data_IF_455438415083
#
_entry.id   IF_455438415083
#
_cell.length_a   1.000
_cell.length_b   1.000
_cell.length_c   1.000
_cell.angle_alpha   90.00
_cell.angle_beta   90.00
_cell.angle_gamma   90.00
#
_symmetry.space_group_name_H-M   'P 1'
#
loop_
_entity.id
_entity.type
_entity.pdbx_description
1 polymer ?
#
# COMPACT_ATOMS: atom_id res chain seq x y z
N UNK A 1 -17.83 40.97 -29.99
CA UNK A 1 -17.91 41.37 -28.61
C UNK A 1 -18.32 40.21 -27.30
N UNK A 2 -17.09 40.34 -26.49
CA UNK A 2 -17.26 39.41 -25.73
C UNK A 2 -18.29 39.94 -24.37
N UNK A 3 -19.33 38.78 -23.80
CA UNK A 3 -20.03 39.53 -22.89
C UNK A 3 -19.69 38.09 -21.83
N UNK A 4 -18.27 38.33 -20.77
CA UNK A 4 -18.11 37.38 -19.81
C UNK A 4 -18.95 37.96 -18.45
N UNK A 5 -20.47 37.52 -18.68
CA UNK A 5 -21.08 37.46 -17.35
C UNK A 5 -20.37 36.95 -16.28
N UNK A 6 -20.08 37.22 -15.26
CA UNK A 6 -19.46 37.36 -13.97
C UNK A 6 -20.53 36.90 -13.13
N UNK A 7 -20.71 35.52 -12.69
CA UNK A 7 -21.86 35.17 -12.00
C UNK A 7 -21.37 35.17 -10.53
N UNK A 8 -21.54 36.60 -9.86
CA UNK A 8 -21.49 36.66 -8.48
C UNK A 8 -22.30 35.75 -7.94
N UNK A 9 -21.51 35.04 -6.95
CA UNK A 9 -22.02 34.14 -6.12
C UNK A 9 -23.22 35.01 -5.09
N UNK A 10 -24.77 34.39 -4.92
CA UNK A 10 -25.01 35.75 -3.74
C UNK A 10 -24.74 35.44 -2.34
N UNK A 11 -24.41 34.40 -1.89
CA UNK A 11 -23.60 33.95 -0.50
C UNK A 11 -22.02 33.75 -0.63
N UNK A 12 -21.89 33.96 0.58
CA UNK A 12 -20.25 33.89 0.98
C UNK A 12 -19.96 32.24 1.26
N UNK A 13 -19.00 31.83 1.22
CA UNK A 13 -18.61 30.22 1.76
C UNK A 13 -17.82 30.81 2.75
N UNK A 14 -17.87 29.59 3.48
CA UNK A 14 -17.41 29.68 5.34
C UNK A 14 -15.96 29.13 4.84
N UNK A 15 -15.26 30.38 5.63
CA UNK A 15 -13.72 29.90 5.40
C UNK A 15 -13.00 28.39 5.46
N UNK A 16 -13.40 27.85 6.70
CA UNK A 16 -13.25 26.75 6.66
C UNK A 16 -14.26 25.41 7.09
N UNK A 17 -15.64 25.67 6.78
CA UNK A 17 -16.51 24.75 6.47
C UNK A 17 -17.28 24.34 5.39
N UNK A 18 -16.48 25.24 4.42
CA UNK A 18 -17.01 24.88 2.88
C UNK A 18 -16.26 24.01 2.43
N UNK A 19 -15.99 22.74 2.59
CA UNK A 19 -15.02 21.40 2.11
C UNK A 19 -14.95 21.67 0.60
N UNK A 20 -13.85 21.61 0.54
CA UNK A 20 -13.37 21.09 -1.56
C UNK A 20 -13.86 19.25 -1.14
N UNK A 21 -14.49 19.16 -2.10
CA UNK A 21 -14.43 17.49 -2.44
C UNK A 21 -13.90 17.42 -3.72
N UNK A 22 -13.66 15.82 -4.09
CA UNK A 22 -13.22 15.11 -4.73
C UNK A 22 -13.96 13.79 -5.58
N UNK A 23 -14.68 13.58 -6.50
CA UNK A 23 -15.93 12.60 -7.02
C UNK A 23 -14.36 11.34 -7.54
N UNK A 24 -14.00 10.66 -7.09
CA UNK A 24 -13.43 9.11 -7.74
C UNK A 24 -14.73 8.06 -8.66
N UNK A 25 -13.96 7.46 -9.45
CA UNK A 25 -14.78 5.63 -10.07
C UNK A 25 -13.77 4.67 -9.59
N UNK A 26 -14.08 4.41 -8.62
CA UNK A 26 -13.25 2.94 -8.61
C UNK A 26 -14.62 1.61 -8.96
N UNK A 27 -13.79 0.79 -9.90
CA UNK A 27 -14.85 -0.55 -10.29
C UNK A 27 -16.33 0.51 -11.38
N UNK A 28 -17.41 0.26 -10.39
CA UNK A 28 -18.72 1.09 -10.80
C UNK A 28 -19.30 1.33 -9.61
N UNK A 29 -18.56 2.18 -9.04
CA UNK A 29 -18.72 2.71 -7.33
C UNK A 29 -17.91 4.35 -7.19
N UNK A 30 -19.15 5.27 -7.35
CA UNK A 30 -18.70 6.52 -7.02
C UNK A 30 -17.69 6.60 -5.27
N UNK A 31 -17.16 7.70 -5.17
CA UNK A 31 -16.76 8.01 -3.84
C UNK A 31 -16.35 9.35 -3.87
N UNK A 32 -16.92 10.22 -3.30
CA UNK A 32 -17.03 11.77 -2.61
C UNK A 32 -16.66 11.85 -1.82
N UNK A 33 -15.20 12.38 -1.49
CA UNK A 33 -14.58 12.93 0.30
C UNK A 33 -14.29 14.34 -0.37
N UNK A 34 -13.42 14.76 0.67
CA UNK A 34 -12.61 15.61 1.08
C UNK A 34 -11.41 15.71 0.24
N UNK A 35 -11.32 16.46 -0.19
CA UNK A 35 -9.83 16.84 -1.49
C UNK A 35 -8.13 16.58 -0.67
N UNK A 36 -8.20 18.03 0.76
CA UNK A 36 -7.08 18.03 1.72
C UNK A 36 -6.46 17.01 2.30
N UNK A 37 -7.34 15.33 2.63
CA UNK A 37 -6.66 14.92 3.33
C UNK A 37 -5.80 14.28 1.98
N UNK A 38 -5.85 14.08 0.62
CA UNK A 38 -5.28 13.35 -0.17
C UNK A 38 -3.92 14.48 -0.84
N UNK A 39 -4.39 15.67 -0.76
CA UNK A 39 -3.33 16.77 -1.21
C UNK A 39 -2.12 16.50 0.14
N UNK A 40 -2.53 16.46 1.07
CA UNK A 40 -1.57 16.55 2.52
C UNK A 40 -1.05 15.10 2.83
N UNK A 41 -1.51 13.80 2.43
CA UNK A 41 -0.64 12.55 2.41
C UNK A 41 0.27 12.26 1.17
N UNK A 42 -0.63 12.20 0.10
CA UNK A 42 0.10 11.78 -1.15
C UNK A 42 0.52 13.39 -1.98
N UNK A 43 1.84 12.88 -2.34
CA UNK A 43 2.28 13.82 -3.81
C UNK A 43 1.88 13.65 -4.89
N UNK A 44 1.40 12.30 -5.40
CA UNK A 44 0.91 12.21 -6.27
C UNK A 44 -0.56 13.28 -6.68
N UNK A 45 -1.16 13.10 -5.63
CA UNK A 45 -2.53 13.47 -5.41
C UNK A 45 -2.51 15.07 -5.75
N UNK A 46 -1.18 15.19 -4.49
CA UNK A 46 -1.69 16.86 -4.54
C UNK A 46 -0.65 17.42 -5.96
N UNK A 47 -0.29 16.72 -6.64
CA UNK A 47 0.76 17.23 -8.14
C UNK A 47 -0.71 17.07 -9.06
N UNK A 48 -1.13 16.17 -8.81
CA UNK A 48 -1.95 15.80 -10.09
C UNK A 48 -3.72 17.55 -9.90
N UNK A 49 -3.49 17.34 -8.92
CA UNK A 49 -4.05 18.72 -7.83
C UNK A 49 -3.82 20.16 -8.57
N UNK A 50 -2.71 20.55 -8.42
CA UNK A 50 -1.96 21.40 -9.67
C UNK A 50 -1.61 21.38 -10.87
N UNK A 51 -2.08 20.85 -11.09
CA UNK A 51 -2.29 20.94 -12.57
C UNK A 51 -2.98 21.81 -13.55
N UNK A 52 -2.31 22.43 -14.40
CA UNK A 52 -3.60 23.66 -14.75
C UNK A 52 -4.21 23.16 -16.04
N UNK A 53 -5.63 23.40 -15.84
CA UNK A 53 -7.03 23.15 -16.22
C UNK A 53 -7.08 23.71 -17.77
N UNK A 54 -7.40 22.58 -18.80
CA UNK A 54 -7.45 23.64 -20.02
C UNK A 54 -8.74 23.97 -19.51
N UNK A 55 -8.81 25.18 -20.23
CA UNK A 55 -10.26 25.92 -20.23
C UNK A 55 -11.60 25.41 -20.98
N UNK A 56 -11.64 24.33 -21.72
CA UNK A 56 -12.59 23.94 -22.47
C UNK A 56 -12.55 22.43 -21.86
N UNK A 57 -12.46 21.67 -20.91
CA UNK A 57 -12.77 20.59 -20.15
C UNK A 57 -13.28 20.62 -18.84
N UNK A 58 -14.11 19.71 -18.93
CA UNK A 58 -14.82 19.49 -17.47
C UNK A 58 -14.14 19.12 -16.44
N UNK A 59 -13.50 19.93 -15.20
CA UNK A 59 -12.61 19.68 -14.60
C UNK A 59 -12.90 18.02 -13.71
N UNK A 60 -12.08 17.29 -14.22
CA UNK A 60 -12.18 15.85 -13.68
C UNK A 60 -12.18 15.63 -12.15
N UNK A 61 -13.19 15.16 -11.64
CA UNK A 61 -13.71 14.69 -10.27
C UNK A 61 -14.56 15.70 -9.63
N UNK A 62 -14.69 17.33 -10.08
CA UNK A 62 -16.24 17.86 -9.70
C UNK A 62 -17.40 17.72 -9.27
N UNK A 63 -17.63 16.32 -10.64
CA UNK A 63 -19.23 16.04 -9.97
C UNK A 63 -19.04 14.43 -10.42
N UNK A 64 -20.25 14.12 -10.71
CA UNK A 64 -20.60 12.47 -10.68
C UNK A 64 -20.50 12.39 -11.98
N UNK A 65 -20.56 13.40 -12.91
CA UNK A 65 -20.57 13.23 -14.35
C UNK A 65 -18.96 12.98 -14.99
N UNK A 66 -18.34 13.63 -14.44
CA UNK A 66 -17.12 13.24 -14.43
C UNK A 66 -16.24 13.19 -13.39
N UNK A 67 -15.97 12.10 -12.71
CA UNK A 67 -15.49 11.49 -11.69
C UNK A 67 -13.55 11.15 -12.17
N UNK A 68 -13.11 10.88 -11.27
CA UNK A 68 -11.51 11.12 -11.58
C UNK A 68 -11.37 9.34 -11.44
N UNK A 69 -11.38 8.79 -12.47
CA UNK A 69 -11.79 7.17 -13.30
C UNK A 69 -10.27 6.38 -12.75
N UNK A 70 -10.18 5.44 -11.71
CA UNK A 70 -9.45 4.40 -11.13
C UNK A 70 -9.27 3.52 -11.87
N UNK A 71 -8.55 3.04 -12.88
CA UNK A 71 -8.34 2.12 -13.69
C UNK A 71 -8.09 0.91 -12.52
N UNK A 72 -7.70 -0.33 -13.10
CA UNK A 72 -7.22 -1.26 -12.29
C UNK A 72 -7.18 -1.40 -10.47
N UNK A 73 -7.80 -0.19 -9.67
CA UNK A 73 -8.53 -0.62 -8.40
C UNK A 73 -9.83 -0.68 -8.20
N UNK A 74 -10.26 -1.83 -7.40
CA UNK A 74 -11.15 -2.24 -7.07
C UNK A 74 -11.59 -1.66 -6.04
N UNK A 75 -13.23 -1.49 -5.79
CA UNK A 75 -13.95 -0.49 -4.70
C UNK A 75 -13.52 -0.93 -3.76
N UNK A 76 -13.23 -2.28 -3.15
CA UNK A 76 -12.93 -2.59 -2.03
C UNK A 76 -11.88 -2.20 -1.42
N UNK A 77 -10.41 -2.22 -2.40
CA UNK A 77 -9.34 -1.53 -2.26
C UNK A 77 -9.46 -0.35 -1.60
N UNK A 78 -9.84 0.42 -2.86
CA UNK A 78 -9.92 1.86 -2.53
C UNK A 78 -10.66 2.30 -1.23
N UNK A 79 -12.20 1.62 -0.67
CA UNK A 79 -12.26 2.03 0.33
C UNK A 79 -11.63 1.74 1.64
N UNK A 80 -11.03 0.64 1.86
CA UNK A 80 -10.25 0.43 2.76
C UNK A 80 -8.80 1.54 2.84
N UNK A 81 -8.30 1.94 1.93
CA UNK A 81 -7.49 3.22 1.95
C UNK A 81 -8.10 4.43 2.71
N UNK A 82 -9.12 4.74 1.90
CA UNK A 82 -10.27 5.92 2.28
C UNK A 82 -10.55 5.79 3.65
N UNK A 83 -10.85 5.21 4.36
CA UNK A 83 -10.97 4.40 5.95
C UNK A 83 -9.74 4.83 6.16
N UNK A 84 -8.70 4.59 6.22
CA UNK A 84 -7.72 4.60 6.86
C UNK A 84 -7.01 6.49 6.87
N UNK A 85 -7.11 6.54 5.49
CA UNK A 85 -7.13 8.11 5.37
C UNK A 85 -7.93 9.04 6.34
N UNK A 86 -9.03 8.90 6.07
CA UNK A 86 -10.09 9.74 6.84
C UNK A 86 -10.08 9.60 7.93
N UNK A 87 -10.09 8.09 8.81
CA UNK A 87 -9.32 8.30 10.22
C UNK A 87 -8.48 8.73 10.78
N UNK A 88 -7.38 9.04 9.79
CA UNK A 88 -5.81 9.56 10.01
C UNK A 88 -6.43 11.55 10.27
N UNK A 89 -7.22 11.55 9.12
CA UNK A 89 -7.39 13.35 9.13
C UNK A 89 -8.32 13.81 9.92
N UNK A 90 -9.51 12.94 10.66
CA UNK A 90 -10.19 13.73 11.58
C UNK A 90 -10.97 12.98 12.67
N UNK A 91 -9.83 11.91 12.89
CA UNK A 91 -10.20 10.79 13.65
C UNK A 91 -9.38 10.74 14.93
N UNK A 92 -9.35 11.63 16.60
CA UNK A 92 -8.35 11.36 17.38
C UNK A 92 -8.46 10.04 18.20
N UNK A 93 -9.19 9.21 17.89
CA UNK A 93 -9.41 8.12 18.97
C UNK A 93 -10.51 6.91 18.65
N UNK A 94 -10.56 6.75 17.24
CA UNK A 94 -11.25 5.11 16.50
C UNK A 94 -10.49 4.02 16.97
N UNK A 95 -10.67 3.23 17.15
CA UNK A 95 -10.47 2.17 16.76
C UNK A 95 -9.58 1.90 15.52
N UNK A 96 -8.93 0.64 15.11
CA UNK A 96 -8.33 -0.08 13.98
C UNK A 96 -9.37 -0.07 13.13
N UNK A 97 -9.19 0.79 11.91
CA UNK A 97 -10.66 1.01 11.35
C UNK A 97 -10.64 0.05 9.90
N UNK A 98 -9.44 -1.11 10.35
CA UNK A 98 -9.48 -2.43 9.93
C UNK A 98 -9.39 -3.75 10.49
N UNK A 99 -10.02 -4.80 10.68
CA UNK A 99 -9.43 -5.76 11.30
C UNK A 99 -8.62 -7.10 10.34
N UNK A 100 -8.57 -7.25 9.28
CA UNK A 100 -8.25 -8.38 8.22
C UNK A 100 -6.62 -7.76 7.33
N UNK A 101 -6.17 -8.64 7.43
CA UNK A 101 -5.24 -8.96 6.67
C UNK A 101 -4.75 -8.41 5.00
N UNK A 102 -5.99 -9.21 4.79
CA UNK A 102 -6.10 -8.15 3.20
C UNK A 102 -6.32 -7.29 3.08
N UNK A 103 -7.10 -6.42 3.94
CA UNK A 103 -7.41 -5.32 4.01
C UNK A 103 -6.21 -4.24 4.66
N UNK A 104 -5.49 -4.44 4.92
CA UNK A 104 -4.08 -4.08 5.29
C UNK A 104 -3.38 -3.90 4.10
N UNK A 105 -2.89 -5.21 3.33
CA UNK A 105 -2.66 -5.56 2.18
C UNK A 105 -3.08 -4.33 1.09
N UNK A 106 -4.12 -4.04 1.30
CA UNK A 106 -5.04 -3.03 0.01
C UNK A 106 -5.02 -1.53 0.34
N UNK A 107 -3.82 -1.27 1.42
CA UNK A 107 -3.87 0.04 2.22
C UNK A 107 -2.42 0.14 1.78
N UNK A 108 -1.21 -1.07 2.13
CA UNK A 108 -0.21 -1.52 1.24
C UNK A 108 0.25 -0.69 0.04
N UNK A 109 -0.72 -1.56 -1.08
CA UNK A 109 -0.94 -1.67 -2.35
C UNK A 109 -1.55 0.11 -2.46
N UNK A 110 -2.70 0.80 -2.40
CA UNK A 110 -2.61 1.77 -2.90
C UNK A 110 -1.80 3.12 -2.29
N UNK A 111 -1.55 2.88 -0.95
CA UNK A 111 -0.29 3.87 -0.47
C UNK A 111 1.21 3.96 -1.56
N UNK A 112 1.59 2.73 -1.22
CA UNK A 112 2.74 2.81 -2.38
C UNK A 112 2.33 2.86 -4.00
N UNK A 113 1.72 2.67 -4.55
CA UNK A 113 0.83 3.25 -5.68
C UNK A 113 0.72 5.13 -5.95
N UNK A 114 0.06 5.34 -4.84
CA UNK A 114 -0.18 6.74 -4.84
C UNK A 114 0.92 7.68 -3.59
N UNK A 115 1.73 6.86 -3.40
CA UNK A 115 3.08 7.48 -2.59
C UNK A 115 2.20 7.94 -1.62
N UNK A 116 1.44 7.42 -1.23
CA UNK A 116 0.98 8.02 0.57
C UNK A 116 1.91 6.80 1.84
N UNK A 117 3.15 8.11 2.06
CA UNK A 117 4.56 7.89 2.71
C UNK A 117 4.02 7.74 3.71
N UNK A 118 3.12 7.96 4.81
CA UNK A 118 2.62 7.75 6.43
C UNK A 118 1.40 6.45 6.18
N UNK A 119 0.89 6.31 5.56
CA UNK A 119 -0.22 5.49 5.56
C UNK A 119 0.44 3.89 4.65
N UNK A 120 1.42 3.91 3.86
CA UNK A 120 2.55 2.83 3.78
C UNK A 120 3.05 2.50 5.02
N UNK A 121 3.80 3.37 5.78
CA UNK A 121 4.38 3.17 7.12
C UNK A 121 3.25 2.76 7.79
N UNK A 122 1.93 3.21 8.07
CA UNK A 122 1.42 2.51 8.95
C UNK A 122 0.89 1.23 8.48
N UNK A 123 0.26 1.11 7.53
CA UNK A 123 0.08 -0.44 6.89
C UNK A 123 1.32 -1.28 6.97
N UNK A 124 2.78 -0.89 7.05
CA UNK A 124 3.51 -1.80 7.23
C UNK A 124 4.15 -1.98 8.71
N UNK A 125 3.98 -1.05 9.17
CA UNK A 125 3.63 -1.64 10.74
C UNK A 125 2.51 -2.47 11.14
N UNK A 126 1.43 -1.98 11.11
CA UNK A 126 0.18 -3.25 11.00
C UNK A 126 1.02 -4.68 10.46
N UNK A 127 1.10 -4.77 9.58
CA UNK A 127 1.05 -6.28 8.87
C UNK A 127 2.61 -6.67 9.45
N UNK A 128 3.32 -5.96 9.83
CA UNK A 128 4.73 -6.37 10.65
C UNK A 128 4.30 -7.22 11.91
N UNK A 129 3.32 -6.86 12.30
CA UNK A 129 2.93 -7.04 13.84
C UNK A 129 1.47 -8.57 13.81
N UNK A 130 1.24 -8.37 12.36
CA UNK A 130 -0.04 -9.41 12.48
C UNK A 130 0.18 -10.76 12.24
N UNK A 131 0.40 -11.65 13.39
CA UNK A 131 0.67 -12.95 13.39
C UNK A 131 0.07 -13.90 12.00
N UNK A 132 -1.05 -13.39 11.94
CA UNK A 132 -2.18 -14.40 10.42
C UNK A 132 -1.10 -13.79 9.35
N UNK A 133 -0.66 -13.26 8.82
CA UNK A 133 0.55 -12.66 7.82
C UNK A 133 2.05 -14.07 7.98
N UNK A 134 1.37 -14.92 6.78
CA UNK A 134 3.02 -16.21 6.38
C UNK A 134 3.73 -15.27 6.35
N UNK A 135 5.28 -15.95 6.79
CA UNK A 135 6.44 -15.51 6.23
C UNK A 135 6.72 -15.55 4.62
N UNK A 136 6.59 -16.65 3.84
CA UNK A 136 5.95 -16.32 2.69
C UNK A 136 5.19 -15.36 1.71
N UNK A 137 3.93 -15.00 2.32
CA UNK A 137 2.87 -14.01 1.87
C UNK A 137 4.19 -12.11 2.54
N UNK A 138 4.99 -12.40 3.67
CA UNK A 138 5.40 -11.49 4.04
C UNK A 138 7.12 -10.80 2.90
N UNK A 139 7.34 -12.27 2.19
CA UNK A 139 8.52 -12.23 1.41
C UNK A 139 7.74 -11.48 0.13
N UNK A 140 6.65 -12.44 -0.52
CA UNK A 140 6.28 -11.60 -1.27
C UNK A 140 5.92 -10.63 -1.86
N UNK A 141 5.00 -9.65 -0.46
CA UNK A 141 4.96 -8.57 -0.30
C UNK A 141 6.49 -7.08 -0.47
N UNK A 142 7.17 -7.87 0.42
CA UNK A 142 8.21 -7.77 0.76
C UNK A 142 9.06 -7.02 -0.94
N UNK A 143 9.26 -7.83 -1.49
CA UNK A 143 9.46 -7.83 -3.13
C UNK A 143 9.22 -7.48 -4.12
N UNK A 144 7.31 -7.37 -3.87
CA UNK A 144 6.36 -6.49 -4.77
C UNK A 144 6.86 -4.99 -4.21
N UNK A 145 6.56 -4.99 -3.06
CA UNK A 145 6.60 -3.44 -2.56
C UNK A 145 8.44 -2.89 -1.85
N UNK A 146 9.26 -3.48 -2.72
CA UNK A 146 10.47 -2.99 -1.68
C UNK A 146 10.30 -2.46 -0.23
N UNK A 147 9.80 -3.87 0.58
CA UNK A 147 9.90 -3.65 1.86
C UNK A 147 11.15 -4.56 2.29
N UNK A 148 12.56 -3.97 2.36
CA UNK A 148 13.74 -4.45 2.72
C UNK A 148 13.90 -4.99 4.22
N UNK A 149 13.14 -4.72 5.06
CA UNK A 149 13.06 -5.29 6.41
C UNK A 149 13.00 -6.05 6.84
N UNK A 150 11.54 -6.53 5.76
CA UNK A 150 10.78 -7.86 6.21
C UNK A 150 11.46 -8.51 5.17
N UNK A 151 12.43 -8.91 4.22
CA UNK A 151 12.87 -9.95 3.78
C UNK A 151 14.21 -11.12 4.65
N UNK A 152 15.21 -10.47 5.24
CA UNK A 152 16.08 -11.43 5.95
C UNK A 152 15.45 -12.23 7.51
N UNK A 153 14.35 -11.61 8.10
CA UNK A 153 13.70 -11.93 9.29
C UNK A 153 12.85 -13.52 8.68
N UNK A 154 12.01 -13.31 7.21
CA UNK A 154 11.17 -14.29 6.79
C UNK A 154 11.91 -15.02 6.56
N UNK A 155 12.96 -14.71 5.40
CA UNK A 155 14.10 -15.82 5.07
C UNK A 155 14.61 -16.51 6.12
N UNK A 156 15.15 -16.04 6.74
CA UNK A 156 15.34 -16.67 8.15
C UNK A 156 14.28 -18.06 8.68
N UNK A 157 13.60 -17.03 9.33
CA UNK A 157 12.60 -18.10 9.63
C UNK A 157 11.97 -19.25 8.89
N UNK A 158 12.14 -19.14 7.04
CA UNK A 158 11.69 -20.09 6.55
C UNK A 158 12.81 -21.09 6.58
N UNK A 159 14.00 -20.43 6.47
CA UNK A 159 15.68 -21.31 6.55
C UNK A 159 15.54 -22.06 7.49
N UNK A 160 15.17 -21.68 8.43
CA UNK A 160 15.54 -22.58 9.91
C UNK A 160 14.10 -23.76 10.41
N UNK A 161 12.63 -23.39 9.69
CA UNK A 161 11.74 -24.20 10.11
C UNK A 161 12.42 -25.81 9.49
N UNK A 162 11.46 -26.66 10.50
CA UNK A 162 11.43 -28.04 9.92
C UNK A 162 11.00 -28.57 8.33
N UNK A 163 9.82 -28.11 8.06
CA UNK A 163 9.21 -28.20 6.91
C UNK A 163 10.37 -27.49 5.43
N UNK A 164 9.86 -28.75 4.85
CA UNK A 164 10.57 -28.31 3.13
C UNK A 164 9.64 -26.87 2.84
N UNK A 165 10.10 -26.23 1.96
CA UNK A 165 9.26 -25.92 1.01
C UNK A 165 8.40 -26.45 0.16
N UNK A 166 7.13 -26.33 0.23
CA UNK A 166 6.00 -27.06 -0.39
C UNK A 166 5.79 -26.50 -1.56
N UNK A 167 5.35 -27.15 -2.31
CA UNK A 167 5.28 -26.69 -4.29
C UNK A 167 3.86 -24.85 -4.38
N UNK A 168 3.36 -25.20 -3.17
CA UNK A 168 2.40 -23.92 -3.10
C UNK A 168 3.27 -23.06 -2.82
N UNK A 169 3.84 -22.72 -1.60
CA UNK A 169 4.84 -21.61 -1.06
C UNK A 169 6.22 -21.32 -2.68
N UNK A 170 6.65 -22.67 -2.89
CA UNK A 170 7.35 -22.55 -4.13
C UNK A 170 6.80 -21.63 -5.53
N UNK A 171 5.80 -21.96 -5.83
CA UNK A 171 4.63 -21.14 -6.69
C UNK A 171 4.43 -19.90 -5.88
N UNK A 172 3.80 -19.10 -4.78
CA UNK A 172 3.72 -17.73 -4.23
C UNK A 172 5.28 -17.33 -4.43
N UNK A 173 6.39 -17.87 -4.16
CA UNK A 173 7.71 -17.04 -3.83
C UNK A 173 8.54 -17.06 -5.16
N UNK A 174 8.22 -17.70 -6.28
CA UNK A 174 8.81 -17.73 -7.52
C UNK A 174 9.82 -18.71 -7.54
N UNK A 175 9.72 -19.27 -8.82
CA UNK A 175 11.42 -20.67 -8.69
C UNK A 175 12.46 -19.91 -8.29
N UNK A 176 13.00 -18.81 -8.63
CA UNK A 176 14.38 -18.22 -8.01
C UNK A 176 14.42 -18.28 -6.67
N UNK A 177 13.52 -17.24 -6.21
CA UNK A 177 13.48 -17.41 -5.05
C UNK A 177 13.33 -18.74 -3.78
N UNK A 178 12.55 -19.64 -4.39
CA UNK A 178 12.24 -20.63 -3.89
C UNK A 178 13.46 -22.02 -4.07
N UNK A 179 14.02 -21.45 -4.74
CA UNK A 179 15.82 -22.56 -4.80
C UNK A 179 16.20 -21.93 -4.27
N UNK A 180 16.72 -20.74 -4.44
CA UNK A 180 17.92 -19.75 -3.46
C UNK A 180 17.43 -20.09 -1.84
N UNK A 181 16.29 -20.26 -1.33
CA UNK A 181 15.96 -20.52 0.15
C UNK A 181 16.00 -22.30 0.11
N UNK A 182 15.90 -22.72 -0.25
CA UNK A 182 16.30 -24.51 -0.85
C UNK A 182 17.79 -24.84 -0.79
N UNK A 183 18.78 -23.83 -1.63
CA UNK A 183 20.12 -24.07 -1.52
C UNK A 183 20.70 -23.61 0.40
N UNK A 184 19.70 -22.89 0.29
CA UNK A 184 20.60 -22.24 1.89
C UNK A 184 19.97 -23.39 2.88
N UNK A 185 19.16 -23.88 2.93
CA UNK A 185 18.51 -24.96 3.78
C UNK A 185 19.29 -25.83 4.01
N UNK A 186 19.73 -26.29 2.76
CA UNK A 186 20.48 -27.20 2.23
C UNK A 186 21.96 -27.99 3.14
N UNK A 187 22.48 -26.40 3.19
CA UNK A 187 23.96 -25.95 2.87
C UNK A 187 23.80 -26.19 4.76
N UNK A 188 23.01 -25.13 5.19
CA UNK A 188 22.31 -25.07 6.79
C UNK A 188 22.34 -26.62 7.41
N UNK A 189 21.82 -27.26 6.80
CA UNK A 189 21.60 -28.69 7.37
C UNK A 189 22.94 -29.72 6.98
N UNK A 190 23.33 -29.26 6.27
CA UNK A 190 24.77 -30.05 6.23
C UNK A 190 25.76 -29.64 7.38
N UNK A 191 25.77 -28.72 7.65
CA UNK A 191 26.45 -27.76 8.46
C UNK A 191 26.17 -27.98 10.18
N UNK A 192 24.71 -28.33 10.30
CA UNK A 192 23.92 -28.57 11.54
C UNK A 192 25.28 -29.59 12.46
N UNK A 193 25.66 -30.55 11.31
CA UNK A 193 26.53 -31.69 11.78
C UNK A 193 27.44 -31.62 12.13
N UNK A 194 28.19 -30.29 12.15
CA UNK A 194 29.56 -29.88 12.83
C UNK A 194 29.20 -28.71 13.46
N UNK A 195 27.58 -28.57 14.53
CA UNK A 195 27.38 -27.11 15.25
C UNK A 195 27.05 -25.74 14.37
N UNK A 196 25.74 -25.79 14.32
CA UNK A 196 24.79 -24.71 14.29
C UNK A 196 25.21 -23.42 14.70
N UNK A 197 25.77 -22.50 13.80
CA UNK A 197 25.54 -20.60 14.42
C UNK A 197 24.66 -20.02 13.29
N UNK A 198 23.48 -19.25 14.42
CA UNK A 198 22.41 -18.47 13.79
C UNK A 198 23.12 -17.51 12.57
N UNK A 199 24.09 -16.80 13.21
CA UNK A 199 24.68 -15.70 12.93
C UNK A 199 25.46 -15.85 10.87
N UNK A 200 25.56 -17.13 10.96
CA UNK A 200 26.33 -17.42 9.96
C UNK A 200 25.09 -17.94 8.64
N UNK A 201 23.85 -18.18 9.08
CA UNK A 201 22.44 -18.50 8.34
C UNK A 201 22.20 -17.03 7.59
N UNK A 202 22.21 -16.02 8.71
CA UNK A 202 21.75 -14.79 8.45
C UNK A 202 22.78 -14.46 7.22
N UNK A 203 24.15 -14.31 7.36
CA UNK A 203 25.12 -13.64 6.32
C UNK A 203 25.24 -14.45 5.04
N UNK A 204 24.71 -16.03 5.31
CA UNK A 204 24.61 -16.81 4.14
C UNK A 204 23.66 -16.48 3.09
N UNK A 205 21.89 -16.11 3.99
CA UNK A 205 21.10 -15.14 3.17
C UNK A 205 21.37 -14.21 2.42
N UNK A 206 21.74 -13.12 3.30
CA UNK A 206 22.67 -12.03 2.52
C UNK A 206 23.25 -12.20 1.38
N UNK A 207 24.50 -12.91 1.53
CA UNK A 207 25.27 -13.34 0.50
C UNK A 207 24.42 -13.79 -1.24
N UNK A 208 23.32 -14.72 -0.87
CA UNK A 208 22.44 -15.15 -1.39
C UNK A 208 21.82 -14.28 -2.20
N UNK A 209 20.59 -13.58 -1.54
CA UNK A 209 19.71 -12.80 -1.80
C UNK A 209 20.18 -11.25 -2.08
N UNK A 210 21.34 -10.91 -1.60
CA UNK A 210 22.04 -9.90 -2.49
C UNK A 210 21.27 -8.37 -1.66
N UNK A 211 21.00 -9.20 -0.55
CA UNK A 211 20.39 -8.24 0.51
C UNK A 211 21.42 -6.69 1.21
#
# INVERSE_FOLDING_TARGET
MASSTIFTLKYSKHPELYIDTVTFLAENCLFKIPRKPLEEESTVFRDMFLLPQSENEMMEGQDDAGPVVLHGVSKDDFECLLKVLLCRAFGPNLDLPLGLTRQWISVLKLSTMWEFTNLRMTAMCWLDNDATLDHVEKIVLAMQYGIKQWLLPSLFALAQRPDPISVEEGTRLGIETALKLASVREQLKLESVYGYDAKRGSELLQKVFEL
#
